data_IF_295029348522
#
_entry.id   IF_295029348522
#
_cell.length_a   1.000
_cell.length_b   1.000
_cell.length_c   1.000
_cell.angle_alpha   90.00
_cell.angle_beta   90.00
_cell.angle_gamma   90.00
#
_symmetry.space_group_name_H-M   'P 1'
#
loop_
_entity.id
_entity.type
_entity.pdbx_description
1 polymer ?
#
# COMPACT_ATOMS: atom_id res chain seq x y z
N UNK A 1 -23.03 10.92 1.45
CA UNK A 1 -21.59 11.58 0.52
C UNK A 1 -21.63 11.54 -0.71
N UNK A 2 -21.24 12.63 -1.71
CA UNK A 2 -20.95 12.57 -2.81
C UNK A 2 -19.43 12.51 -3.20
N UNK A 3 -19.24 11.75 -4.51
CA UNK A 3 -17.67 12.13 -4.68
C UNK A 3 -17.41 13.44 -4.55
N UNK A 4 -18.13 14.61 -4.66
CA UNK A 4 -17.33 16.19 -4.66
C UNK A 4 -17.09 16.37 -3.28
N UNK A 5 -17.63 15.68 -2.39
CA UNK A 5 -17.49 15.95 -0.97
C UNK A 5 -16.38 14.65 -0.02
N UNK A 6 -15.97 13.77 -0.62
CA UNK A 6 -15.04 12.98 -0.52
C UNK A 6 -13.99 13.70 -0.79
N UNK A 7 -13.31 14.20 -2.61
CA UNK A 7 -12.65 14.85 -2.67
C UNK A 7 -11.75 15.97 -2.16
N UNK A 8 -13.02 16.71 -1.78
CA UNK A 8 -12.39 17.74 -1.18
C UNK A 8 -12.27 17.87 0.13
N UNK A 9 -12.80 16.64 1.43
CA UNK A 9 -12.38 15.86 2.58
C UNK A 9 -10.86 15.65 2.23
N UNK A 10 -10.50 14.91 1.74
CA UNK A 10 -8.95 14.18 0.75
C UNK A 10 -8.16 15.24 1.04
N UNK A 11 -8.68 16.04 -0.11
CA UNK A 11 -7.79 17.39 -0.29
C UNK A 11 -7.42 18.03 1.26
N UNK A 12 -7.67 18.23 1.82
CA UNK A 12 -8.16 19.30 3.46
C UNK A 12 -7.20 18.17 4.25
N UNK A 13 -7.09 17.06 3.80
CA UNK A 13 -6.01 16.21 5.13
C UNK A 13 -4.97 16.51 4.77
N UNK A 14 -3.70 16.13 6.00
CA UNK A 14 -2.41 16.21 5.97
C UNK A 14 -1.86 15.14 4.33
N UNK A 15 -0.75 15.67 4.13
CA UNK A 15 -0.43 14.49 2.47
C UNK A 15 0.91 14.52 3.35
N UNK A 16 1.55 13.28 2.79
CA UNK A 16 2.54 12.14 2.64
C UNK A 16 3.21 11.71 1.34
N UNK A 17 4.77 12.47 1.70
CA UNK A 17 5.41 11.93 0.66
C UNK A 17 5.71 10.21 0.72
N UNK A 18 4.71 9.58 -0.21
CA UNK A 18 5.75 8.03 -0.52
C UNK A 18 6.08 7.33 -1.83
N UNK A 19 6.71 6.69 -1.50
CA UNK A 19 7.00 5.94 -2.93
C UNK A 19 6.91 4.84 -3.21
N UNK A 20 5.80 3.94 -3.49
CA UNK A 20 5.59 2.70 -4.02
C UNK A 20 6.71 1.63 -4.83
N UNK A 21 7.82 1.16 -4.71
CA UNK A 21 8.94 0.46 -5.67
C UNK A 21 8.17 -0.67 -6.74
N UNK A 22 8.30 -0.64 -7.94
CA UNK A 22 7.93 -1.26 -8.94
C UNK A 22 8.81 -2.94 -8.39
N UNK A 23 7.76 -4.13 -8.75
CA UNK A 23 8.85 -5.41 -8.85
C UNK A 23 8.68 -5.61 -10.25
N UNK A 24 9.98 -6.45 -10.73
CA UNK A 24 9.38 -7.08 -11.78
C UNK A 24 8.04 -7.56 -12.70
N UNK A 25 7.47 -8.04 -11.77
CA UNK A 25 5.73 -8.66 -11.96
C UNK A 25 4.94 -7.24 -11.51
N UNK A 26 4.90 -6.51 -10.96
CA UNK A 26 4.21 -5.52 -10.84
C UNK A 26 4.74 -4.09 -11.39
N UNK A 27 4.45 -3.69 -11.89
CA UNK A 27 4.78 -2.09 -12.42
C UNK A 27 3.56 -0.88 -12.71
N UNK A 28 2.44 -2.02 -12.45
CA UNK A 28 1.01 -1.15 -12.47
C UNK A 28 0.46 0.11 -11.71
N UNK A 29 0.14 0.77 -11.67
CA UNK A 29 -0.03 1.82 -10.73
C UNK A 29 -1.42 1.19 -9.48
N UNK A 30 -0.71 1.32 -8.13
CA UNK A 30 -1.48 1.31 -6.82
C UNK A 30 -2.65 1.98 -6.92
N UNK A 31 -4.01 1.56 -7.05
CA UNK A 31 -5.25 1.96 -6.72
C UNK A 31 -5.90 1.74 -5.41
N UNK A 32 -5.85 2.92 -4.58
CA UNK A 32 -6.76 2.94 -3.72
C UNK A 32 -7.85 3.43 -3.35
N UNK A 33 -9.17 3.27 -3.16
CA UNK A 33 -10.62 4.08 -2.67
C UNK A 33 -10.53 4.25 -1.25
N UNK A 34 -11.43 5.25 -1.25
CA UNK A 34 -11.35 6.19 0.05
C UNK A 34 -12.96 6.75 0.20
N UNK A 35 -13.77 6.25 1.02
CA UNK A 35 -15.48 6.60 0.52
C UNK A 35 -16.02 6.97 -0.84
N UNK A 36 -15.40 6.39 -1.30
CA UNK A 36 -16.07 6.08 -3.13
C UNK A 36 -15.00 7.13 -4.15
N UNK A 37 -14.35 7.54 -3.53
CA UNK A 37 -12.78 8.37 -4.40
C UNK A 37 -11.50 7.61 -4.54
N UNK A 38 -11.79 7.36 -6.07
CA UNK A 38 -10.54 6.54 -6.51
C UNK A 38 -9.16 7.20 -6.48
N UNK A 39 -8.33 6.73 -6.20
CA UNK A 39 -6.82 7.25 -6.06
C UNK A 39 -5.79 6.62 -6.94
N UNK A 40 -5.14 6.92 -8.04
CA UNK A 40 -4.41 6.22 -8.27
C UNK A 40 -2.74 6.72 -7.84
N UNK A 41 -2.18 5.72 -7.85
CA UNK A 41 -0.33 6.10 -7.46
C UNK A 41 0.62 5.25 -8.26
N UNK A 42 1.12 5.97 -8.75
CA UNK A 42 2.11 5.43 -9.76
C UNK A 42 3.27 5.15 -9.13
N UNK A 43 3.95 4.19 -9.95
CA UNK A 43 5.08 3.22 -8.70
C UNK A 43 6.56 3.62 -9.69
N UNK A 44 7.39 4.00 -8.63
CA UNK A 44 8.71 4.01 -8.19
C UNK A 44 8.18 5.97 -8.65
N UNK A 45 7.82 7.02 -8.63
CA UNK A 45 7.44 7.89 -8.98
C UNK A 45 7.34 8.55 -6.96
N UNK A 46 7.65 9.68 -6.89
CA UNK A 46 7.16 10.15 -5.03
C UNK A 46 5.83 10.98 -5.19
N UNK A 47 4.80 10.70 -4.73
CA UNK A 47 3.95 10.78 -4.77
C UNK A 47 3.07 11.78 -3.12
N UNK A 48 2.51 12.89 -3.23
CA UNK A 48 2.22 13.22 -2.41
C UNK A 48 0.37 12.47 -1.96
N UNK A 49 0.33 11.74 -0.78
CA UNK A 49 -0.90 11.45 -0.70
C UNK A 49 -1.83 11.54 0.69
N UNK A 50 -3.46 11.89 0.63
CA UNK A 50 -3.30 12.47 1.94
C UNK A 50 -3.29 11.32 3.03
N UNK A 51 -3.74 11.33 4.36
CA UNK A 51 -3.68 10.57 5.08
C UNK A 51 -4.21 9.12 5.37
N UNK A 52 -5.22 9.64 4.76
CA UNK A 52 -6.29 8.14 5.00
C UNK A 52 -6.07 7.21 4.03
N UNK A 53 -5.33 7.55 2.32
CA UNK A 53 -4.84 7.11 1.72
C UNK A 53 -3.79 6.22 2.13
N UNK A 54 -2.96 6.77 2.88
CA UNK A 54 -1.84 6.41 3.26
C UNK A 54 -2.07 5.38 4.65
N UNK A 55 -3.21 5.50 5.43
CA UNK A 55 -3.76 4.59 6.12
C UNK A 55 -4.58 3.52 5.35
N UNK A 56 -4.69 3.64 4.83
CA UNK A 56 -5.15 2.31 3.89
C UNK A 56 -4.59 1.46 3.15
N UNK A 57 -3.14 2.45 2.96
CA UNK A 57 -1.78 1.33 2.26
C UNK A 57 -1.18 0.48 3.52
N UNK A 58 -1.19 1.49 4.44
CA UNK A 58 -0.49 0.85 5.31
C UNK A 58 -1.43 -0.23 6.44
N UNK A 59 -2.64 -0.64 6.19
CA UNK A 59 -3.41 -1.84 6.48
C UNK A 59 -3.73 -2.50 5.52
N UNK A 60 -3.24 -2.33 4.30
CA UNK A 60 -3.26 -3.04 3.04
C UNK A 60 -2.36 -4.37 3.01
N UNK A 61 -3.15 -5.34 3.62
CA UNK A 61 -2.17 -6.96 3.47
C UNK A 61 -2.65 -7.96 2.65
N UNK A 62 -2.08 -8.73 2.81
CA UNK A 62 -2.12 -10.03 2.36
C UNK A 62 -1.76 -11.29 2.71
N UNK A 63 -2.21 -12.32 2.11
CA UNK A 63 -1.73 -13.41 3.27
C UNK A 63 -0.80 -13.94 1.88
N UNK A 64 0.21 -14.42 2.26
CA UNK A 64 1.74 -14.90 1.88
C UNK A 64 1.96 -16.77 2.29
N UNK A 65 2.49 -17.25 1.22
CA UNK A 65 2.63 -18.80 1.81
C UNK A 65 4.44 -18.31 1.77
N UNK A 66 5.48 -18.77 2.77
CA UNK A 66 6.45 -19.13 2.95
C UNK A 66 6.80 -20.51 3.05
N UNK A 67 8.25 -20.61 2.39
CA UNK A 67 8.59 -22.39 2.60
C UNK A 67 9.61 -21.66 3.96
N UNK A 68 9.50 -22.57 5.21
CA UNK A 68 10.19 -22.58 6.39
C UNK A 68 10.82 -23.98 6.42
N UNK A 69 12.28 -24.26 6.26
CA UNK A 69 12.82 -25.55 6.85
C UNK A 69 12.16 -25.96 8.15
N UNK A 70 11.72 -27.69 8.26
CA UNK A 70 11.06 -28.17 9.07
C UNK A 70 12.11 -28.20 9.79
N UNK A 71 11.76 -28.48 11.09
CA UNK A 71 12.49 -28.13 12.59
C UNK A 71 13.44 -29.73 12.58
N UNK A 72 12.85 -30.11 11.79
CA UNK A 72 13.08 -31.89 12.11
C UNK A 72 14.73 -31.95 10.54
N UNK A 73 14.76 -30.90 10.09
CA UNK A 73 15.82 -30.35 8.85
C UNK A 73 15.14 -31.47 7.79
N UNK A 74 14.16 -32.00 7.38
CA UNK A 74 13.83 -32.80 6.07
C UNK A 74 12.39 -32.45 6.28
N UNK A 75 12.56 -31.88 4.58
CA UNK A 75 11.63 -30.77 3.80
C UNK A 75 11.14 -29.63 4.39
N UNK A 76 10.56 -28.81 3.48
CA UNK A 76 10.03 -27.74 3.82
C UNK A 76 8.43 -27.80 3.99
N UNK A 77 8.58 -26.94 4.98
CA UNK A 77 6.91 -26.53 5.45
C UNK A 77 6.47 -25.24 4.93
N UNK A 78 5.30 -25.09 3.84
CA UNK A 78 4.64 -23.83 4.07
C UNK A 78 3.89 -23.25 5.22
N UNK A 79 4.13 -22.05 5.56
CA UNK A 79 3.67 -21.15 6.94
C UNK A 79 3.35 -20.08 5.74
N UNK A 80 1.71 -20.06 6.17
CA UNK A 80 1.46 -18.73 5.94
C UNK A 80 1.25 -17.69 6.49
N UNK A 81 2.04 -16.24 6.37
CA UNK A 81 2.49 -15.35 6.88
C UNK A 81 1.40 -13.82 5.78
N UNK A 82 0.99 -12.93 7.17
CA UNK A 82 0.40 -12.04 6.88
C UNK A 82 1.59 -10.73 6.46
N UNK A 83 1.68 -10.28 5.01
CA UNK A 83 2.40 -9.52 4.10
C UNK A 83 1.63 -7.81 3.89
N UNK A 84 2.26 -6.74 3.88
CA UNK A 84 2.08 -5.79 2.93
C UNK A 84 1.84 -6.08 1.82
N UNK A 85 0.64 -5.90 1.48
CA UNK A 85 0.02 -6.14 -0.15
C UNK A 85 0.84 -5.05 -1.05
N UNK A 86 1.06 -3.75 -0.74
CA UNK A 86 2.12 -3.20 -1.62
C UNK A 86 2.91 -2.27 -0.33
N UNK A 87 3.68 -2.88 -0.56
CA UNK A 87 5.46 -2.25 0.54
C UNK A 87 5.86 -0.53 -0.37
N UNK A 88 5.25 0.26 0.47
CA UNK A 88 5.95 1.81 0.17
C UNK A 88 6.77 2.01 0.81
N UNK A 89 7.74 3.04 0.69
CA UNK A 89 8.50 4.01 1.59
C UNK A 89 8.38 5.31 1.82
N UNK A 90 7.91 5.83 2.98
CA UNK A 90 7.19 7.14 3.61
C UNK A 90 8.75 8.07 4.24
N UNK A 91 8.51 9.18 3.40
CA UNK A 91 9.54 10.21 2.60
C UNK A 91 9.15 11.15 3.63
N UNK A 92 8.66 11.27 4.30
CA UNK A 92 7.77 12.30 5.57
C UNK A 92 6.76 13.12 4.56
N UNK A 93 5.84 14.03 5.89
CA UNK A 93 4.66 14.91 5.49
C UNK A 93 4.94 15.87 4.55
N UNK A 94 4.62 15.84 3.69
CA UNK A 94 3.94 16.90 2.76
C UNK A 94 4.10 18.62 3.07
N UNK A 95 4.61 19.94 2.49
CA UNK A 95 4.43 20.84 3.17
C UNK A 95 3.25 21.48 2.19
#
# INVERSE_FOLDING_TARGET
MTLTETKAALSRQKKFKIRIPSTETDARPVSVTVNGYRYDIKRDEVVNVPKSVLEALQNAQTGAYTQKKREDGEGMEMVSKTVQRHPFELLGEAA
#
